data_IF_531262104193
#
_entry.id   IF_531262104193
#
_cell.length_a   1.000
_cell.length_b   1.000
_cell.length_c   1.000
_cell.angle_alpha   90.00
_cell.angle_beta   90.00
_cell.angle_gamma   90.00
#
_symmetry.space_group_name_H-M   'P 1'
#
loop_
_entity.id
_entity.type
_entity.pdbx_description
1 polymer ?
#
# COMPACT_ATOMS: atom_id res chain seq x y z
N UNK A 1 29.85 14.81 -2.50
CA UNK A 1 28.86 14.15 -1.50
C UNK A 1 27.26 14.17 -1.82
N UNK A 2 26.76 13.82 -2.80
CA UNK A 2 25.72 14.73 -2.82
C UNK A 2 24.24 14.19 -3.72
N UNK A 3 24.57 12.48 -3.88
CA UNK A 3 24.31 11.41 -4.11
C UNK A 3 23.18 10.39 -3.31
N UNK A 4 23.63 10.28 -2.70
CA UNK A 4 22.46 9.91 -0.90
C UNK A 4 21.18 10.56 -0.62
N UNK A 5 21.24 12.43 -0.76
CA UNK A 5 20.32 12.91 -0.36
C UNK A 5 18.98 13.12 -1.43
N UNK A 6 19.38 12.77 -2.39
CA UNK A 6 18.44 12.69 -3.60
C UNK A 6 16.99 11.44 -3.17
N UNK A 7 18.35 10.03 -3.68
CA UNK A 7 17.54 8.96 -3.43
C UNK A 7 16.72 8.46 -1.86
N UNK A 8 16.86 8.97 -0.72
CA UNK A 8 16.58 9.00 0.30
C UNK A 8 15.17 9.79 0.19
N UNK A 9 15.34 11.25 0.01
CA UNK A 9 14.07 12.06 -0.47
C UNK A 9 12.94 11.28 -1.36
N UNK A 10 13.40 10.78 -2.23
CA UNK A 10 12.32 9.99 -3.72
C UNK A 10 11.49 8.65 -2.52
N UNK A 11 12.57 8.09 -1.94
CA UNK A 11 12.46 7.04 -1.34
C UNK A 11 11.32 7.64 -0.32
N UNK A 12 11.35 8.31 0.89
CA UNK A 12 10.46 9.28 1.74
C UNK A 12 9.19 9.37 1.13
N UNK A 13 9.45 10.36 -0.12
CA UNK A 13 8.41 11.36 -1.15
C UNK A 13 7.37 10.04 -1.51
N UNK A 14 7.33 9.47 -2.20
CA UNK A 14 7.09 8.01 -3.27
C UNK A 14 6.30 7.25 -2.53
N UNK A 15 7.16 6.36 -1.39
CA UNK A 15 6.58 5.37 -0.33
C UNK A 15 6.14 6.04 0.75
N UNK A 16 6.34 7.13 1.05
CA UNK A 16 5.22 7.78 2.26
C UNK A 16 3.99 8.08 1.51
N UNK A 17 3.80 8.49 0.21
CA UNK A 17 2.65 8.40 -0.31
C UNK A 17 1.78 7.61 -0.31
N UNK A 18 2.78 6.45 -1.41
CA UNK A 18 1.73 4.97 -1.52
C UNK A 18 1.40 4.74 -0.27
N UNK A 19 2.49 4.84 0.96
CA UNK A 19 1.43 4.30 2.06
C UNK A 19 0.55 5.49 2.69
N UNK A 20 0.14 6.29 2.80
CA UNK A 20 -0.64 6.93 3.25
C UNK A 20 -1.77 6.94 1.87
N UNK A 21 -1.59 6.47 0.94
CA UNK A 21 -2.53 5.85 -0.06
C UNK A 21 -3.08 4.89 0.04
N UNK A 22 -2.58 3.93 0.60
CA UNK A 22 -3.12 2.31 1.16
C UNK A 22 -3.77 2.76 2.13
N UNK A 23 -3.46 3.28 3.50
CA UNK A 23 -4.23 3.65 4.48
C UNK A 23 -5.61 4.01 3.97
N UNK A 24 -5.57 5.54 3.03
CA UNK A 24 -6.96 6.04 2.81
C UNK A 24 -7.67 5.13 2.24
N UNK A 25 -6.76 4.06 1.43
CA UNK A 25 -8.18 2.98 0.24
C UNK A 25 -8.69 1.98 1.73
N UNK A 26 -7.67 1.64 2.69
CA UNK A 26 -8.50 0.86 3.54
C UNK A 26 -8.97 1.38 4.62
N UNK A 27 -8.85 2.15 4.95
CA UNK A 27 -9.89 2.99 5.81
C UNK A 27 -11.05 3.08 4.60
N UNK A 28 -11.26 3.84 3.76
CA UNK A 28 -12.24 3.96 3.20
C UNK A 28 -13.74 2.51 2.92
N UNK A 29 -12.57 1.33 2.24
CA UNK A 29 -13.13 -0.08 2.66
C UNK A 29 -13.51 -0.21 3.70
N UNK A 30 -12.86 0.01 4.72
CA UNK A 30 -13.23 -0.37 6.21
C UNK A 30 -14.97 0.32 6.43
N UNK A 31 -14.71 1.29 6.02
CA UNK A 31 -15.64 2.61 7.06
C UNK A 31 -16.88 1.77 5.74
N UNK A 32 -16.97 1.52 4.34
CA UNK A 32 -17.94 0.85 3.76
C UNK A 32 -18.53 -0.04 4.23
N UNK A 33 -17.77 -1.30 4.32
CA UNK A 33 -17.96 -2.05 4.76
C UNK A 33 -18.46 -2.45 6.73
N UNK A 34 -18.12 -1.48 6.96
CA UNK A 34 -18.32 -1.29 8.62
C UNK A 34 -17.68 -2.17 9.61
N UNK A 35 -16.25 -2.48 9.06
CA UNK A 35 -15.72 -3.27 9.64
C UNK A 35 -15.33 -2.82 11.48
N UNK A 36 -15.02 -3.95 12.08
CA UNK A 36 -14.59 -3.66 13.67
C UNK A 36 -13.37 -4.65 13.64
N UNK A 37 -12.34 -4.30 14.31
CA UNK A 37 -11.13 -5.48 14.63
C UNK A 37 -11.41 -5.39 16.19
N UNK A 38 -11.24 -6.33 16.03
CA UNK A 38 -11.47 -6.99 18.28
C UNK A 38 -12.64 -5.71 18.34
N UNK A 39 -13.75 -5.20 18.11
CA UNK A 39 -14.39 -4.29 18.82
C UNK A 39 -14.24 -3.19 19.23
N UNK A 40 -12.57 -2.67 18.39
CA UNK A 40 -12.10 -1.45 18.18
C UNK A 40 -12.54 -1.05 17.01
N UNK A 41 -12.76 0.24 17.03
CA UNK A 41 -12.84 0.79 15.57
C UNK A 41 -11.55 0.72 14.68
N UNK A 42 -11.93 1.23 12.98
CA UNK A 42 -10.69 1.04 12.08
C UNK A 42 -9.59 2.05 12.21
N UNK A 43 -10.22 3.41 13.08
CA UNK A 43 -8.56 4.24 12.86
C UNK A 43 -7.49 3.60 14.10
N UNK A 44 -7.55 3.35 15.39
CA UNK A 44 -6.64 2.69 16.01
C UNK A 44 -5.75 1.75 15.49
N UNK A 45 -6.13 0.90 14.92
CA UNK A 45 -5.89 -0.39 13.62
C UNK A 45 -5.14 -0.15 12.88
N UNK A 46 -5.52 0.57 11.90
CA UNK A 46 -4.67 1.30 10.98
C UNK A 46 -3.68 2.50 11.18
N UNK A 47 -3.76 2.83 12.68
CA UNK A 47 -2.79 4.04 12.87
C UNK A 47 -1.36 3.44 13.39
N UNK A 48 -1.87 2.46 14.19
CA UNK A 48 -0.74 1.89 15.23
C UNK A 48 0.08 0.44 14.67
N UNK A 49 -0.69 0.18 13.77
CA UNK A 49 -0.10 -1.31 12.73
C UNK A 49 0.14 -1.22 11.42
N UNK A 50 -1.25 -0.39 10.32
CA UNK A 50 -1.18 -0.11 9.07
C UNK A 50 -0.26 0.70 8.43
N UNK A 51 0.09 1.71 9.78
CA UNK A 51 1.28 2.96 8.96
C UNK A 51 2.17 2.74 9.10
N UNK A 52 3.22 1.94 10.48
CA UNK A 52 4.20 1.80 10.30
C UNK A 52 4.95 0.46 9.00
N UNK A 53 3.72 -0.40 9.00
CA UNK A 53 3.75 -1.95 8.06
C UNK A 53 4.02 -1.35 6.59
N UNK A 54 2.77 -0.42 6.37
CA UNK A 54 2.70 0.61 4.88
C UNK A 54 4.02 1.33 4.49
N UNK A 55 4.65 2.15 6.05
CA UNK A 55 5.74 3.36 5.56
C UNK A 55 6.98 1.66 5.13
N UNK A 56 7.11 1.27 6.26
CA UNK A 56 8.25 0.45 5.97
C UNK A 56 8.46 -0.60 4.36
N UNK A 57 7.20 -1.08 4.55
CA UNK A 57 7.32 -1.54 3.09
C UNK A 57 7.30 -0.81 1.91
N UNK A 58 6.83 0.21 1.76
CA UNK A 58 7.03 0.96 0.24
C UNK A 58 8.20 1.78 0.33
N UNK A 59 8.99 2.37 1.63
CA UNK A 59 10.07 3.15 1.23
C UNK A 59 10.78 1.70 1.13
N UNK A 60 11.44 1.16 1.49
CA UNK A 60 12.27 -0.19 1.15
C UNK A 60 11.90 -0.53 0.31
N UNK A 61 10.38 -1.11 -0.48
CA UNK A 61 10.31 -1.59 -1.52
C UNK A 61 11.37 -0.44 -2.76
N UNK A 62 11.13 0.75 -2.94
CA UNK A 62 11.27 1.70 -3.31
C UNK A 62 13.07 1.60 -3.42
N UNK A 63 13.64 1.89 -2.59
CA UNK A 63 15.17 2.02 -1.99
C UNK A 63 15.87 1.09 -3.05
N UNK A 64 15.08 -0.30 -2.85
CA UNK A 64 15.85 -1.94 -3.24
C UNK A 64 15.52 -1.76 -4.62
N UNK A 65 14.18 -1.85 -5.08
CA UNK A 65 14.09 -1.50 -6.47
C UNK A 65 14.55 -0.78 -7.44
N UNK A 66 14.95 0.53 -6.78
CA UNK A 66 15.61 1.56 -7.32
C UNK A 66 16.87 1.07 -7.19
N UNK A 67 17.75 0.87 -6.40
CA UNK A 67 19.40 0.41 -6.42
C UNK A 67 19.62 -0.74 -7.71
N UNK A 68 18.59 -2.19 -7.55
CA UNK A 68 19.03 -2.90 -8.30
C UNK A 68 18.85 -2.62 -9.66
N UNK A 69 18.14 -1.77 -10.01
CA UNK A 69 17.82 -1.15 -11.58
C UNK A 69 18.68 -0.03 -12.07
N UNK A 70 19.17 0.64 -11.12
CA UNK A 70 19.91 1.32 -11.62
C UNK A 70 21.58 1.12 -11.63
N UNK A 71 21.62 -0.13 -11.17
CA UNK A 71 22.85 -1.26 -10.90
C UNK A 71 23.24 -1.70 -12.39
N UNK A 72 21.67 -2.51 -12.48
CA UNK A 72 21.18 -3.15 -13.72
C UNK A 72 21.50 -2.71 -15.02
N UNK A 73 21.90 -1.20 -15.16
CA UNK A 73 22.30 -0.63 -16.60
C UNK A 73 20.42 -0.43 -17.29
N UNK A 74 19.72 -0.40 -15.91
CA UNK A 74 18.06 0.13 -16.23
C UNK A 74 18.51 1.70 -16.77
N UNK A 75 18.64 2.23 -17.59
CA UNK A 75 18.65 3.48 -18.03
C UNK A 75 18.46 4.83 -17.26
N UNK A 76 17.79 5.56 -17.86
CA UNK A 76 17.88 7.05 -16.91
C UNK A 76 16.47 7.07 -16.13
N UNK A 77 16.19 8.12 -15.31
CA UNK A 77 15.44 8.09 -14.13
C UNK A 77 14.17 7.42 -13.96
N UNK A 78 13.65 7.95 -15.15
CA UNK A 78 12.09 7.08 -15.39
C UNK A 78 12.33 5.23 -15.62
N UNK A 79 12.78 4.44 -15.85
CA UNK A 79 12.52 2.70 -15.58
C UNK A 79 12.70 2.59 -14.46
N UNK A 80 13.80 2.87 -13.30
CA UNK A 80 13.75 2.10 -12.47
C UNK A 80 13.14 3.25 -11.58
N UNK A 81 12.08 4.57 -11.47
CA UNK A 81 10.72 4.59 -11.37
C UNK A 81 9.95 4.30 -11.08
N UNK A 82 9.92 3.46 -12.66
CA UNK A 82 8.35 2.93 -13.09
C UNK A 82 8.46 1.30 -12.24
N UNK A 83 9.94 0.18 -12.63
CA UNK A 83 9.85 -0.48 -11.90
C UNK A 83 9.56 -0.80 -10.32
N UNK A 84 10.48 0.47 -9.41
CA UNK A 84 9.81 0.75 -8.21
C UNK A 84 8.37 1.34 -8.37
N UNK A 85 7.52 1.67 -8.45
CA UNK A 85 6.11 2.13 -9.00
C UNK A 85 5.11 0.65 -8.79
N UNK A 86 5.62 -0.23 -10.02
CA UNK A 86 5.07 -2.02 -9.92
C UNK A 86 5.40 -2.43 -8.84
N UNK A 87 6.34 -2.51 -8.36
CA UNK A 87 6.75 -3.28 -7.26
C UNK A 87 6.24 -3.02 -6.12
N UNK A 88 5.98 -1.55 -5.86
CA UNK A 88 5.21 -0.60 -4.83
C UNK A 88 3.61 -0.94 -4.96
N UNK A 89 2.96 -0.92 -5.66
CA UNK A 89 1.33 -1.47 -6.85
C UNK A 89 1.00 -2.66 -6.61
N UNK A 90 2.21 -3.37 -6.64
CA UNK A 90 1.41 -4.80 -6.32
C UNK A 90 1.92 -5.39 -4.92
N UNK A 91 2.46 -4.77 -4.19
CA UNK A 91 2.78 -5.04 -2.78
C UNK A 91 1.53 -4.23 -1.99
N UNK A 92 1.25 -3.17 -2.24
CA UNK A 92 0.17 -2.34 -1.47
C UNK A 92 -1.31 -3.20 -1.78
N UNK A 93 -1.59 -3.67 -3.26
CA UNK A 93 -2.31 -4.51 -3.68
C UNK A 93 -2.71 -5.74 -2.65
N UNK A 94 -1.59 -6.43 -2.26
CA UNK A 94 -0.93 -7.55 -1.40
C UNK A 94 -1.50 -7.33 0.00
N UNK A 95 -1.06 -6.42 0.63
CA UNK A 95 -0.92 -5.70 1.85
C UNK A 95 -2.60 -5.18 1.96
N UNK A 96 -3.49 -4.75 1.34
CA UNK A 96 -4.69 -4.56 0.92
C UNK A 96 -5.58 -5.95 1.19
N UNK A 97 -4.95 -6.39 0.54
CA UNK A 97 -5.91 -7.44 0.36
C UNK A 97 -5.81 -8.74 2.26
N UNK A 98 -4.35 -8.75 2.27
CA UNK A 98 -4.31 -9.50 3.78
C UNK A 98 -4.71 -8.40 4.46
N UNK A 99 -4.78 -7.06 4.98
CA UNK A 99 -5.59 -6.38 5.78
C UNK A 99 -7.36 -6.57 5.50
N UNK A 100 -7.88 -7.21 4.49
CA UNK A 100 -8.79 -7.82 4.44
C UNK A 100 -10.07 -6.80 4.86
N UNK A 101 -11.67 -7.41 4.73
CA UNK A 101 -12.84 -7.52 5.74
C UNK A 101 -12.67 -8.54 6.58
N UNK A 102 -12.91 -8.59 7.85
CA UNK A 102 -13.09 -9.74 8.31
C UNK A 102 -14.71 -10.43 7.60
N UNK A 103 -14.64 -11.66 6.96
CA UNK A 103 -15.61 -12.22 6.57
C UNK A 103 -16.81 -12.80 7.68
N UNK A 104 -16.93 -12.45 8.92
CA UNK A 104 -17.82 -12.12 10.07
C UNK A 104 -18.61 -11.11 9.95
N UNK A 105 -18.50 -10.07 9.14
CA UNK A 105 -19.46 -8.86 8.79
C UNK A 105 -20.97 -9.75 8.33
N UNK A 106 -21.91 -9.22 8.29
CA UNK A 106 -23.00 -9.20 7.73
C UNK A 106 -22.80 -9.56 5.93
N UNK A 107 -22.80 -10.82 5.40
CA UNK A 107 -22.71 -10.50 3.70
C UNK A 107 -23.24 -9.44 3.24
N UNK A 108 -25.12 -8.63 3.75
CA UNK A 108 -25.51 -8.10 3.04
C UNK A 108 -24.90 -6.48 3.39
N UNK A 109 -23.50 -6.09 3.55
CA UNK A 109 -23.02 -4.77 3.72
C UNK A 109 -21.76 -4.80 2.35
N UNK A 110 -20.94 -6.20 2.57
CA UNK A 110 -19.96 -6.22 1.81
C UNK A 110 -19.58 -7.81 1.62
N UNK A 111 -20.22 -8.42 0.28
CA UNK A 111 -20.32 -9.75 0.20
C UNK A 111 -18.94 -10.16 -0.53
N UNK A 112 -18.24 -11.62 0.00
CA UNK A 112 -17.25 -11.70 -0.18
C UNK A 112 -15.84 -10.56 0.21
N UNK A 113 -16.21 -9.74 0.85
CA UNK A 113 -15.24 -8.73 1.49
C UNK A 113 -14.84 -7.44 0.95
N UNK A 114 -15.48 -7.31 -0.23
CA UNK A 114 -15.28 -6.41 -1.38
C UNK A 114 -16.42 -5.21 -1.37
N UNK A 115 -15.69 -3.59 -0.77
CA UNK A 115 -16.63 -2.92 -0.98
C UNK A 115 -17.28 -2.54 -2.58
N UNK A 116 -18.43 -1.99 -2.50
CA UNK A 116 -19.57 -1.63 -3.86
C UNK A 116 -18.95 -0.94 -4.39
N UNK A 117 -17.40 0.19 -4.31
CA UNK A 117 -16.90 0.52 -5.13
C UNK A 117 -15.30 -0.45 -5.84
N UNK A 118 -15.58 -1.43 -5.76
CA UNK A 118 -14.00 -2.14 -6.33
C UNK A 118 -14.21 -2.15 -7.73
N UNK A 119 -13.31 -2.16 -8.25
CA UNK A 119 -13.52 -2.77 -9.84
C UNK A 119 -13.84 -4.33 -10.12
N UNK A 120 -15.03 -4.54 -11.18
CA UNK A 120 -14.91 -5.48 -11.29
C UNK A 120 -13.79 -6.45 -12.24
N UNK A 121 -13.23 -5.75 -12.74
CA UNK A 121 -11.89 -6.36 -13.34
C UNK A 121 -10.95 -6.67 -12.25
N UNK A 122 -10.82 -6.75 -11.52
CA UNK A 122 -9.44 -7.52 -10.37
C UNK A 122 -10.39 -8.56 -9.69
N UNK A 123 -9.89 -9.63 -9.84
CA UNK A 123 -10.55 -10.97 -9.38
C UNK A 123 -10.62 -10.45 -7.79
N UNK A 124 -11.66 -11.64 -6.97
CA UNK A 124 -12.35 -11.15 -5.72
C UNK A 124 -11.76 -13.04 -5.16
#
# INVERSE_FOLDING_TARGET
MAKGNRLSFFSLVIGGAAGFGLLWLTRRAWDTCRVEVNGVGNGPTLLFVGLPVALVVNIVLFSVVWRVMKKGGGGKFLMPLLGALIAITIADLALFSWAGTPATLPAALCPANVPPWWPEWIPT
#
